data_IF_314356667849
#
_entry.id   IF_314356667849
#
_cell.length_a   1.000
_cell.length_b   1.000
_cell.length_c   1.000
_cell.angle_alpha   90.00
_cell.angle_beta   90.00
_cell.angle_gamma   90.00
#
_symmetry.space_group_name_H-M   'P 1'
#
loop_
_entity.id
_entity.type
_entity.pdbx_description
1 polymer ?
#
# COMPACT_ATOMS: atom_id res chain seq x y z
N UNK A 1 7.79 -38.64 15.67
CA UNK A 1 8.14 -37.36 17.19
C UNK A 1 9.34 -36.21 16.94
N UNK A 2 10.49 -36.17 15.34
CA UNK A 2 11.32 -35.48 15.41
C UNK A 2 11.04 -33.98 14.29
N UNK A 3 9.96 -34.42 14.02
CA UNK A 3 9.20 -33.14 12.51
C UNK A 3 8.75 -31.83 13.54
N UNK A 4 8.31 -32.36 14.62
CA UNK A 4 7.46 -30.43 15.30
C UNK A 4 8.87 -29.44 16.00
N UNK A 5 9.63 -30.08 16.35
CA UNK A 5 11.11 -29.78 16.76
C UNK A 5 11.86 -28.77 15.79
N UNK A 6 11.78 -29.14 14.07
CA UNK A 6 12.34 -28.29 13.22
C UNK A 6 11.47 -27.32 12.29
N UNK A 7 9.86 -27.53 12.68
CA UNK A 7 9.02 -26.42 11.99
C UNK A 7 9.17 -25.27 13.34
N UNK A 8 9.32 -26.09 14.69
CA UNK A 8 9.26 -24.83 15.60
C UNK A 8 10.57 -23.80 15.67
N UNK A 9 11.71 -24.28 15.31
CA UNK A 9 12.97 -23.53 14.96
C UNK A 9 13.13 -23.05 13.27
N UNK A 10 12.51 -23.09 12.84
CA UNK A 10 12.19 -22.67 11.49
C UNK A 10 11.16 -20.92 11.35
N UNK A 11 10.26 -21.36 12.31
CA UNK A 11 8.91 -20.50 12.76
C UNK A 11 9.90 -19.32 13.24
N UNK A 12 10.82 -19.71 14.71
CA UNK A 12 11.37 -19.51 15.23
C UNK A 12 12.17 -18.17 14.82
N UNK A 13 12.92 -18.75 13.73
CA UNK A 13 13.84 -17.98 13.00
C UNK A 13 13.43 -16.99 12.11
N UNK A 14 12.29 -17.37 11.52
CA UNK A 14 11.11 -16.38 10.79
C UNK A 14 11.11 -15.29 11.28
N UNK A 15 10.52 -15.69 12.84
CA UNK A 15 9.94 -14.32 13.36
C UNK A 15 10.95 -13.20 14.34
N UNK A 16 12.07 -14.22 14.48
CA UNK A 16 13.38 -13.39 14.91
C UNK A 16 14.24 -12.32 13.41
N UNK A 17 14.30 -12.89 12.18
CA UNK A 17 14.33 -12.01 11.26
C UNK A 17 13.74 -11.24 11.03
N UNK A 18 12.36 -11.75 10.93
CA UNK A 18 10.89 -10.96 10.65
C UNK A 18 11.55 -9.51 11.57
N UNK A 19 11.25 -9.76 12.95
CA UNK A 19 11.44 -8.37 13.63
C UNK A 19 12.85 -7.73 13.39
N UNK A 20 13.98 -8.25 13.42
CA UNK A 20 15.19 -7.14 12.82
C UNK A 20 15.33 -6.84 11.49
N UNK A 21 14.60 -7.34 10.90
CA UNK A 21 13.54 -6.67 9.20
C UNK A 21 13.06 -5.86 9.70
N UNK A 22 12.08 -5.73 10.60
CA UNK A 22 11.31 -4.53 10.58
C UNK A 22 11.43 -3.70 11.42
N UNK A 23 12.53 -3.59 12.14
CA UNK A 23 13.46 -1.95 13.04
C UNK A 23 14.48 -1.76 11.60
N UNK A 24 15.10 -2.43 11.01
CA UNK A 24 15.65 -2.17 9.85
C UNK A 24 14.83 -1.32 8.73
N UNK A 25 13.71 -1.82 8.56
CA UNK A 25 12.77 -1.35 7.74
C UNK A 25 12.34 -0.02 8.12
N UNK A 26 12.08 0.16 9.51
CA UNK A 26 11.77 1.48 10.59
C UNK A 26 12.87 2.74 9.94
N UNK A 27 13.82 2.22 10.71
CA UNK A 27 15.06 2.88 9.99
C UNK A 27 14.87 4.17 8.87
N UNK A 28 15.05 3.13 7.96
CA UNK A 28 14.55 2.87 6.51
C UNK A 28 13.68 3.94 6.45
N UNK A 29 12.69 3.21 6.46
CA UNK A 29 11.54 4.27 6.38
C UNK A 29 11.41 5.84 6.92
N UNK A 30 12.11 5.94 7.86
CA UNK A 30 11.99 7.36 8.94
C UNK A 30 13.02 8.36 8.04
N UNK A 31 14.13 8.22 7.71
CA UNK A 31 15.30 7.99 7.20
C UNK A 31 15.40 8.90 5.83
N UNK A 32 14.46 7.50 4.94
CA UNK A 32 14.34 8.21 3.69
C UNK A 32 13.70 9.34 3.30
N UNK A 33 12.81 9.84 3.98
CA UNK A 33 12.08 10.94 3.83
C UNK A 33 12.82 11.93 4.35
N UNK A 34 13.58 12.11 5.29
CA UNK A 34 14.70 13.09 6.03
C UNK A 34 15.29 13.93 4.49
N UNK A 35 15.79 12.96 3.91
CA UNK A 35 16.76 13.13 2.80
C UNK A 35 16.31 13.50 1.49
N UNK A 36 14.83 12.74 1.13
CA UNK A 36 14.34 12.81 -0.18
C UNK A 36 13.42 14.23 0.17
N UNK A 37 12.63 14.04 0.68
CA UNK A 37 11.37 15.49 1.01
C UNK A 37 12.04 16.87 0.61
N UNK A 38 13.78 17.19 0.81
CA UNK A 38 14.22 18.60 0.72
C UNK A 38 14.45 18.59 -0.89
N UNK A 39 14.77 17.11 -1.26
CA UNK A 39 15.04 17.09 -2.81
C UNK A 39 13.44 17.10 -3.55
N UNK A 40 12.41 16.40 -3.28
CA UNK A 40 11.27 16.37 -4.18
C UNK A 40 10.90 17.83 -3.74
N UNK A 41 10.73 18.52 -2.55
CA UNK A 41 10.32 19.85 -2.71
C UNK A 41 11.14 20.94 -3.96
N UNK A 42 12.65 21.01 -3.54
CA UNK A 42 13.38 21.53 -4.67
C UNK A 42 12.78 21.19 -6.29
N UNK A 43 12.62 19.83 -6.49
CA UNK A 43 12.04 19.90 -7.88
C UNK A 43 10.58 20.01 -8.48
N UNK A 44 9.76 19.58 -7.33
CA UNK A 44 8.21 20.16 -7.73
C UNK A 44 8.22 21.56 -7.72
N UNK A 45 8.85 22.41 -6.66
CA UNK A 45 8.26 23.66 -6.21
C UNK A 45 7.75 23.91 -5.08
N UNK A 46 7.40 24.49 -4.68
CA UNK A 46 6.41 24.82 -3.25
C UNK A 46 5.30 24.64 -3.53
N UNK A 47 4.57 24.97 -5.00
CA UNK A 47 3.00 24.82 -5.12
C UNK A 47 2.63 23.58 -4.94
N UNK A 48 3.37 23.43 -6.05
CA UNK A 48 3.27 21.85 -6.45
C UNK A 48 3.12 20.50 -5.50
N UNK A 49 4.35 20.77 -4.72
CA UNK A 49 4.76 20.16 -3.56
C UNK A 49 3.35 20.02 -2.41
N UNK A 50 2.93 21.44 -2.50
CA UNK A 50 1.69 21.46 -1.68
C UNK A 50 0.37 21.00 -2.37
N UNK A 51 0.75 21.06 -3.72
CA UNK A 51 -1.27 20.36 -4.07
C UNK A 51 -0.97 19.12 -4.07
N UNK A 52 0.12 18.26 -3.87
CA UNK A 52 0.43 16.76 -3.81
C UNK A 52 0.29 16.98 -1.85
N UNK A 53 0.69 17.24 -1.46
CA UNK A 53 0.33 17.03 0.23
C UNK A 53 -1.29 17.24 0.34
N UNK A 54 -1.84 18.26 -0.47
CA UNK A 54 -3.10 18.44 -0.20
C UNK A 54 -4.23 16.54 -0.69
N UNK A 55 -3.51 16.72 -1.96
CA UNK A 55 -3.92 15.00 -2.78
C UNK A 55 -4.01 13.96 -1.38
N UNK A 56 -2.82 13.79 -1.05
CA UNK A 56 -2.56 12.98 0.16
C UNK A 56 -3.22 12.57 1.24
N UNK A 57 -3.19 13.73 1.74
CA UNK A 57 -4.49 14.25 2.95
C UNK A 57 -5.77 13.84 2.78
N UNK A 58 -6.13 14.00 1.73
CA UNK A 58 -7.53 13.26 1.13
C UNK A 58 -7.33 11.89 1.09
N UNK A 59 -6.27 11.46 0.66
CA UNK A 59 -6.65 9.54 0.44
C UNK A 59 -6.26 9.37 1.75
N UNK A 60 -5.52 10.33 2.84
CA UNK A 60 -5.17 9.40 4.27
C UNK A 60 -6.61 9.43 4.96
N UNK A 61 -7.73 10.50 4.67
CA UNK A 61 -9.09 10.93 5.12
C UNK A 61 -10.20 9.33 4.41
N UNK A 62 -10.18 9.56 3.22
CA UNK A 62 -10.29 8.30 2.26
C UNK A 62 -9.82 6.67 3.25
N UNK A 63 -8.53 6.81 3.53
CA UNK A 63 -7.48 5.13 3.63
C UNK A 63 -8.45 4.80 5.42
N UNK A 64 -9.17 5.99 6.03
CA UNK A 64 -9.97 5.43 7.12
C UNK A 64 -11.53 4.93 7.18
N UNK A 65 -11.60 4.55 5.63
CA UNK A 65 -12.50 3.46 5.18
C UNK A 65 -11.98 2.24 5.41
N UNK A 66 -11.03 1.83 5.63
CA UNK A 66 -10.15 0.95 5.68
C UNK A 66 -10.71 0.05 6.80
N UNK A 67 -10.89 0.81 8.18
CA UNK A 67 -11.51 0.10 9.45
C UNK A 67 -10.22 -0.96 9.73
N UNK A 68 -9.27 -0.78 9.75
CA UNK A 68 -8.54 -1.41 10.13
C UNK A 68 -8.45 -3.24 9.73
N UNK A 69 -9.61 -3.46 8.85
CA UNK A 69 -10.15 -4.76 8.03
C UNK A 69 -8.43 -5.30 8.25
N UNK A 70 -7.79 -5.48 7.37
CA UNK A 70 -6.26 -5.84 7.58
C UNK A 70 -5.79 -6.74 8.48
N UNK A 71 -5.81 -5.80 9.93
CA UNK A 71 -5.32 -6.96 11.07
C UNK A 71 -6.38 -8.09 11.49
N UNK A 72 -8.15 -7.78 11.02
CA UNK A 72 -8.61 -8.78 11.08
C UNK A 72 -8.97 -9.94 10.49
N UNK A 73 -8.39 -9.87 8.66
CA UNK A 73 -8.22 -10.58 7.77
C UNK A 73 -7.03 -11.35 8.12
N UNK A 74 -5.64 -10.92 8.88
CA UNK A 74 -4.55 -12.09 8.98
C UNK A 74 -5.49 -12.96 10.66
N UNK A 75 -6.04 -12.81 11.27
CA UNK A 75 -6.51 -13.59 12.64
C UNK A 75 -7.25 -14.29 11.99
N UNK A 76 -8.21 -13.81 10.98
CA UNK A 76 -9.00 -15.15 11.00
C UNK A 76 -8.58 -15.98 9.82
N UNK A 77 -7.65 -15.81 9.15
CA UNK A 77 -6.87 -16.79 8.33
C UNK A 77 -5.89 -17.30 8.84
N UNK A 78 -5.28 -17.08 9.88
CA UNK A 78 -4.05 -18.07 10.59
C UNK A 78 -5.14 -18.78 11.37
N UNK A 79 -6.57 -18.49 12.52
CA UNK A 79 -7.20 -19.29 13.24
C UNK A 79 -7.63 -20.60 12.30
N UNK A 80 -8.01 -20.39 10.95
CA UNK A 80 -8.62 -21.51 10.32
C UNK A 80 -7.43 -22.58 9.60
N UNK A 81 -6.26 -21.75 9.22
CA UNK A 81 -5.27 -22.52 9.29
C UNK A 81 -4.82 -23.60 10.14
N UNK A 82 -4.52 -22.96 11.19
CA UNK A 82 -3.70 -23.62 12.19
C UNK A 82 -5.12 -25.07 12.96
N UNK A 83 -6.34 -24.47 12.74
CA UNK A 83 -7.38 -25.47 12.29
C UNK A 83 -7.07 -26.55 11.56
N UNK A 84 -6.41 -26.37 10.40
CA UNK A 84 -6.35 -27.39 8.88
C UNK A 84 -7.23 -27.21 7.94
N UNK A 85 -8.23 -26.27 8.37
CA UNK A 85 -9.17 -26.30 7.32
C UNK A 85 -9.22 -25.43 6.53
N UNK A 86 -8.75 -25.60 5.44
CA UNK A 86 -8.86 -24.79 3.65
C UNK A 86 -9.93 -24.70 3.79
N UNK A 87 -11.16 -25.21 3.27
CA UNK A 87 -11.94 -24.90 3.04
C UNK A 87 -12.62 -23.43 3.57
N UNK A 88 -12.67 -23.66 4.84
CA UNK A 88 -12.85 -22.06 5.51
C UNK A 88 -11.51 -20.88 5.41
N UNK A 89 -10.58 -21.36 5.38
CA UNK A 89 -9.56 -19.87 5.03
C UNK A 89 -10.03 -19.79 3.52
N UNK A 90 -10.23 -20.89 2.27
CA UNK A 90 -10.30 -20.27 0.99
C UNK A 90 -11.79 -18.81 1.33
N UNK A 91 -12.90 -19.89 1.71
CA UNK A 91 -14.17 -18.79 2.25
C UNK A 91 -13.97 -17.63 2.91
N UNK A 92 -13.18 -17.11 4.01
CA UNK A 92 -12.83 -16.50 4.61
C UNK A 92 -12.08 -15.07 3.60
N UNK A 93 -11.01 -15.91 2.90
CA UNK A 93 -10.40 -15.17 1.78
C UNK A 93 -11.09 -14.64 0.99
N UNK A 94 -12.30 -15.52 0.18
CA UNK A 94 -13.22 -14.75 -0.57
C UNK A 94 -13.97 -14.13 -0.16
N UNK A 95 -14.55 -14.10 1.06
CA UNK A 95 -15.06 -13.19 1.85
C UNK A 95 -14.66 -12.05 2.03
N UNK A 96 -13.64 -11.52 2.58
CA UNK A 96 -12.54 -10.54 2.41
C UNK A 96 -12.33 -9.87 1.31
N UNK A 97 -12.17 -10.63 0.20
CA UNK A 97 -12.54 -9.53 -1.00
C UNK A 97 -13.45 -9.26 -1.69
N UNK A 98 -14.47 -9.92 -1.44
CA UNK A 98 -16.16 -8.90 -1.84
C UNK A 98 -16.15 -8.27 -0.63
N UNK A 99 -16.02 -8.10 0.90
CA UNK A 99 -15.98 -6.75 1.61
C UNK A 99 -15.00 -5.79 0.60
N UNK A 100 -13.85 -5.76 0.53
CA UNK A 100 -12.91 -4.74 -0.08
C UNK A 100 -13.60 -4.72 -1.48
N UNK A 101 -14.05 -5.32 -2.09
CA UNK A 101 -14.76 -5.01 -3.80
C UNK A 101 -15.89 -3.73 -2.80
N UNK A 102 -16.54 -3.90 -2.20
CA UNK A 102 -17.63 -2.85 -1.43
C UNK A 102 -16.64 -1.54 -1.12
N UNK A 103 -16.18 -1.97 -0.48
CA UNK A 103 -14.93 -0.76 0.49
C UNK A 103 -14.17 0.08 -1.17
N UNK A 104 -13.83 -1.14 -2.07
CA UNK A 104 -13.14 -0.05 -3.06
C UNK A 104 -13.98 0.65 -3.93
N UNK A 105 -15.63 0.58 -3.92
CA UNK A 105 -17.21 1.00 -4.89
C UNK A 105 -17.00 2.47 -3.80
N UNK A 106 -16.95 2.39 -2.98
CA UNK A 106 -16.82 3.41 -1.92
C UNK A 106 -15.89 4.48 -1.64
N UNK A 107 -14.81 4.14 -1.92
CA UNK A 107 -13.36 4.80 -1.97
C UNK A 107 -13.41 5.39 -3.74
N UNK A 108 -13.79 4.67 -4.80
CA UNK A 108 -14.15 5.63 -5.90
C UNK A 108 -15.49 6.72 -5.61
N UNK A 109 -16.30 6.18 -5.04
CA UNK A 109 -17.27 7.37 -4.93
C UNK A 109 -16.72 8.32 -4.25
N UNK A 110 -16.43 8.32 -2.97
CA UNK A 110 -15.76 9.18 -2.65
C UNK A 110 -14.62 10.03 -2.98
N UNK A 111 -14.28 9.65 -3.50
CA UNK A 111 -13.08 10.07 -4.46
C UNK A 111 -13.39 11.01 -5.68
N UNK A 112 -14.16 9.91 -6.49
CA UNK A 112 -14.77 11.41 -7.59
C UNK A 112 -15.46 12.13 -7.37
N UNK A 113 -16.33 11.76 -6.25
CA UNK A 113 -17.20 13.33 -5.48
C UNK A 113 -16.82 14.19 -4.72
N UNK A 114 -15.56 13.32 -4.28
CA UNK A 114 -14.42 15.01 -3.89
C UNK A 114 -13.99 15.96 -5.57
N UNK A 115 -13.16 14.88 -6.26
CA UNK A 115 -12.38 15.50 -7.44
C UNK A 115 -13.78 16.56 -8.24
N UNK A 116 -14.82 16.32 -8.11
CA UNK A 116 -16.09 16.90 -9.21
C UNK A 116 -16.11 18.52 -8.15
N UNK A 117 -16.28 18.03 -6.62
CA UNK A 117 -16.62 19.59 -5.61
C UNK A 117 -15.09 20.39 -5.58
N UNK A 118 -14.31 19.76 -5.98
CA UNK A 118 -13.21 20.55 -5.80
C UNK A 118 -13.31 22.06 -6.45
N UNK A 119 -14.47 22.49 -6.83
CA UNK A 119 -14.55 23.87 -6.99
C UNK A 119 -14.39 25.28 -5.95
N UNK A 120 -14.74 24.43 -4.74
CA UNK A 120 -15.02 24.82 -3.65
C UNK A 120 -13.84 25.46 -3.24
N UNK A 121 -12.97 24.92 -3.34
CA UNK A 121 -11.11 25.35 -3.02
C UNK A 121 -10.71 26.46 -4.24
N UNK A 122 -11.45 26.74 -5.25
CA UNK A 122 -11.29 27.86 -6.07
C UNK A 122 -11.09 29.26 -6.00
N UNK A 123 -11.28 29.47 -4.58
CA UNK A 123 -11.25 30.66 -3.79
C UNK A 123 -9.41 31.16 -3.51
N UNK A 124 -8.90 29.94 -3.20
CA UNK A 124 -7.62 29.93 -2.70
C UNK A 124 -6.49 29.54 -3.84
N UNK A 125 -6.82 28.49 -4.62
CA UNK A 125 -6.21 27.95 -5.62
C UNK A 125 -6.58 28.61 -7.14
N UNK A 126 -5.43 28.86 -8.24
CA UNK A 126 -5.82 29.24 -9.88
C UNK A 126 -6.36 27.90 -10.29
N UNK A 127 -6.96 28.30 -11.34
CA UNK A 127 -7.45 27.03 -12.50
C UNK A 127 -6.98 26.11 -12.99
N UNK A 128 -5.17 26.08 -12.97
CA UNK A 128 -4.22 25.34 -13.25
C UNK A 128 -4.00 24.31 -12.06
N UNK A 129 -4.04 25.07 -11.24
CA UNK A 129 -4.08 24.03 -9.76
C UNK A 129 -4.82 23.56 -9.42
N UNK A 130 -5.86 23.91 -9.50
CA UNK A 130 -7.49 22.51 -9.46
C UNK A 130 -7.25 21.43 -10.23
N UNK A 131 -6.82 22.22 -11.37
CA UNK A 131 -6.84 20.76 -12.37
C UNK A 131 -5.85 20.08 -12.11
N UNK A 132 -4.90 19.94 -12.02
CA UNK A 132 -3.84 19.35 -11.27
C UNK A 132 -4.06 18.67 -10.25
N UNK A 133 -4.85 19.27 -8.82
CA UNK A 133 -5.34 18.41 -7.75
C UNK A 133 -6.42 17.40 -8.09
N UNK A 134 -7.53 17.68 -9.02
CA UNK A 134 -8.52 17.14 -9.73
C UNK A 134 -7.63 15.46 -10.01
N UNK A 135 -6.28 15.98 -10.88
CA UNK A 135 -5.70 14.83 -11.82
C UNK A 135 -5.19 13.76 -10.29
N UNK A 136 -4.69 14.28 -9.57
CA UNK A 136 -4.16 13.69 -8.26
C UNK A 136 -4.91 12.90 -7.81
N UNK A 137 -6.24 13.43 -6.89
CA UNK A 137 -7.35 13.34 -6.11
C UNK A 137 -7.73 11.72 -6.93
N UNK A 138 -7.87 11.96 -8.59
CA UNK A 138 -8.37 10.53 -8.99
C UNK A 138 -7.55 9.73 -9.64
N UNK A 139 -5.92 10.03 -9.33
CA UNK A 139 -4.99 9.13 -9.86
C UNK A 139 -5.17 8.29 -8.66
N UNK A 140 -4.99 8.76 -7.65
CA UNK A 140 -4.71 8.57 -5.99
C UNK A 140 -6.10 7.62 -5.99
N UNK A 141 -7.09 8.10 -6.12
CA UNK A 141 -8.60 7.27 -5.26
C UNK A 141 -8.61 5.99 -6.57
N UNK A 142 -8.06 5.96 -7.97
CA UNK A 142 -8.30 4.80 -8.82
C UNK A 142 -7.00 3.45 -8.29
N UNK A 143 -6.06 3.83 -7.89
CA UNK A 143 -4.84 3.49 -7.55
C UNK A 143 -5.24 2.89 -6.15
N UNK A 144 -5.64 3.44 -5.34
CA UNK A 144 -5.88 3.11 -3.88
C UNK A 144 -6.56 1.81 -3.64
N UNK A 145 -8.21 2.34 -4.64
CA UNK A 145 -9.05 1.72 -4.90
C UNK A 145 -8.91 -0.16 -5.96
N UNK A 146 -8.29 0.09 -6.50
CA UNK A 146 -7.64 -0.97 -7.51
C UNK A 146 -6.89 -1.94 -6.73
N UNK A 147 -6.00 -1.62 -5.94
CA UNK A 147 -4.93 -2.66 -5.08
C UNK A 147 -5.67 -2.93 -3.42
N UNK A 148 -6.64 -2.60 -3.30
CA UNK A 148 -7.06 -2.81 -1.80
C UNK A 148 -7.61 -4.03 -2.01
N UNK A 149 -8.58 -4.72 -2.89
CA UNK A 149 -8.87 -6.10 -2.81
C UNK A 149 -7.81 -7.18 -2.69
N UNK A 150 -6.34 -7.19 -3.60
CA UNK A 150 -5.10 -7.26 -3.34
C UNK A 150 -4.37 -7.30 -1.94
N UNK A 151 -4.90 -6.66 -1.62
CA UNK A 151 -4.16 -6.62 0.08
C UNK A 151 -4.36 -8.10 0.70
N UNK A 152 -5.24 -8.90 0.14
CA UNK A 152 -5.63 -10.13 1.27
C UNK A 152 -4.66 -11.11 0.80
N UNK A 153 -4.32 -10.99 -0.47
CA UNK A 153 -3.46 -12.18 -0.72
C UNK A 153 -1.89 -11.71 0.44
N UNK A 154 -1.59 -10.51 0.60
CA UNK A 154 -0.35 -10.19 1.44
C UNK A 154 -0.81 -10.85 2.87
N UNK A 155 -2.31 -10.18 3.45
CA UNK A 155 -2.18 -10.57 5.01
C UNK A 155 -2.57 -12.28 4.49
N UNK A 156 -3.08 -13.07 3.82
CA UNK A 156 -2.85 -14.59 3.38
C UNK A 156 -0.78 -14.76 3.61
N UNK A 157 -0.66 -14.20 3.10
CA UNK A 157 0.83 -14.14 3.25
C UNK A 157 1.87 -14.38 4.54
N UNK A 158 1.03 -13.23 5.23
CA UNK A 158 1.46 -12.94 6.61
C UNK A 158 0.55 -14.55 7.87
N UNK A 159 -0.45 -14.65 7.12
CA UNK A 159 -0.98 -15.89 8.05
C UNK A 159 -0.35 -17.21 7.81
N UNK A 160 0.61 -17.24 6.55
CA UNK A 160 1.01 -18.24 6.73
C UNK A 160 2.42 -18.32 6.85
N UNK A 161 2.81 -17.02 7.74
CA UNK A 161 3.85 -16.85 8.76
C UNK A 161 5.24 -16.96 8.03
N UNK A 162 5.06 -16.51 6.72
CA UNK A 162 5.89 -15.67 5.43
C UNK A 162 6.63 -14.48 6.17
N UNK A 163 6.68 -14.12 7.02
CA UNK A 163 7.46 -12.71 7.53
C UNK A 163 8.24 -12.08 6.79
N UNK A 164 9.37 -12.93 6.38
CA UNK A 164 10.61 -12.83 5.74
C UNK A 164 10.91 -12.22 4.28
N UNK A 165 9.47 -12.70 3.66
CA UNK A 165 9.04 -12.74 2.23
C UNK A 165 8.03 -10.84 2.46
N UNK A 166 7.35 -11.25 3.28
CA UNK A 166 6.64 -9.79 3.37
C UNK A 166 7.52 -8.59 3.87
N UNK A 167 8.78 -8.98 4.64
CA UNK A 167 9.52 -7.58 5.14
C UNK A 167 10.49 -7.21 4.13
N UNK A 168 11.04 -8.40 3.26
CA UNK A 168 12.01 -8.10 2.14
C UNK A 168 11.09 -7.46 0.92
N UNK A 169 10.19 -7.89 0.91
CA UNK A 169 9.32 -6.93 -0.39
C UNK A 169 8.76 -5.47 -0.03
N UNK A 170 8.12 -5.36 1.12
CA UNK A 170 8.25 -4.40 1.65
C UNK A 170 9.44 -3.37 1.98
N UNK A 171 10.82 -3.85 2.32
CA UNK A 171 11.86 -2.95 2.21
C UNK A 171 12.14 -2.55 0.31
N UNK A 172 12.15 -3.55 -0.31
CA UNK A 172 12.17 -3.24 -1.58
C UNK A 172 11.30 -2.20 -1.74
N UNK A 173 10.39 -2.44 -1.68
CA UNK A 173 9.29 -1.29 -2.19
C UNK A 173 9.79 0.31 -1.57
N UNK A 174 10.16 0.51 -0.36
CA UNK A 174 10.57 1.24 0.18
C UNK A 174 11.54 1.76 0.05
N UNK A 175 12.56 1.35 -0.45
CA UNK A 175 14.10 1.98 -1.28
C UNK A 175 13.80 1.98 -2.47
N UNK A 176 12.82 1.67 -3.32
CA UNK A 176 12.74 1.88 -4.73
C UNK A 176 11.57 2.99 -4.89
N UNK A 177 10.76 3.51 -3.98
CA UNK A 177 9.84 4.77 -4.48
C UNK A 177 10.35 5.74 -4.70
N UNK A 178 11.62 6.46 -3.06
CA UNK A 178 12.20 7.34 -3.61
C UNK A 178 12.77 7.50 -5.05
N UNK A 179 13.50 6.50 -5.19
CA UNK A 179 14.25 5.84 -6.61
C UNK A 179 13.68 6.77 -7.85
N UNK A 180 12.30 6.24 -7.62
CA UNK A 180 11.73 5.91 -9.07
C UNK A 180 11.25 7.18 -9.22
N UNK A 181 10.64 8.13 -8.09
CA UNK A 181 10.34 9.54 -7.91
C UNK A 181 11.37 10.09 -8.26
N UNK A 182 12.65 10.07 -8.09
CA UNK A 182 13.32 10.86 -8.36
C UNK A 182 14.04 11.01 -9.60
N UNK A 183 13.73 9.83 -10.16
CA UNK A 183 14.41 9.18 -11.35
C UNK A 183 12.98 10.13 -12.28
N UNK A 184 11.62 10.13 -12.37
CA UNK A 184 10.35 10.53 -12.99
C UNK A 184 9.96 12.23 -12.87
N UNK A 185 11.05 12.64 -11.58
CA UNK A 185 11.05 14.01 -11.22
C UNK A 185 12.27 14.68 -12.32
N UNK A 186 13.09 13.98 -12.27
CA UNK A 186 14.27 14.56 -12.93
C UNK A 186 13.93 14.50 -14.45
N UNK A 187 12.79 13.38 -15.13
CA UNK A 187 12.15 13.14 -16.39
C UNK A 187 11.19 14.48 -16.50
N UNK A 188 11.15 15.40 -15.13
CA UNK A 188 9.90 16.80 -15.57
C UNK A 188 8.34 16.16 -15.36
N UNK A 189 7.58 15.10 -15.12
CA UNK A 189 6.79 13.89 -15.21
C UNK A 189 5.74 14.99 -13.76
N UNK A 190 6.37 16.15 -12.89
CA UNK A 190 6.08 16.80 -11.94
C UNK A 190 4.93 15.58 -10.64
N UNK A 191 4.60 16.00 -10.28
CA UNK A 191 3.79 15.35 -9.34
C UNK A 191 2.77 13.99 -9.88
N UNK A 192 1.88 13.91 -11.18
CA UNK A 192 2.31 13.11 -11.44
C UNK A 192 2.58 11.92 -11.69
N UNK A 193 4.16 11.73 -12.00
CA UNK A 193 4.81 11.45 -12.28
C UNK A 193 5.21 10.60 -10.73
N UNK A 194 5.07 11.12 -9.82
CA UNK A 194 5.07 10.39 -8.03
C UNK A 194 3.78 9.69 -8.49
N UNK A 195 2.58 9.38 -8.32
CA UNK A 195 1.52 8.77 -8.65
C UNK A 195 1.74 7.80 -9.53
N UNK A 196 2.03 7.94 -10.30
CA UNK A 196 2.91 6.96 -11.67
C UNK A 196 3.63 6.15 -11.40
N UNK A 197 4.83 6.59 -10.50
CA UNK A 197 5.90 5.43 -9.87
C UNK A 197 5.39 4.79 -8.76
N UNK A 198 4.07 4.92 -7.72
CA UNK A 198 3.76 4.41 -6.79
C UNK A 198 2.54 2.88 -7.45
N UNK A 199 1.85 3.73 -8.70
CA UNK A 199 1.04 2.47 -9.40
C UNK A 199 1.93 1.62 -9.73
N UNK A 200 2.96 1.56 -10.31
CA UNK A 200 4.00 1.03 -11.15
C UNK A 200 4.33 0.01 -9.58
N UNK A 201 4.91 0.29 -8.93
CA UNK A 201 5.60 -0.56 -7.69
C UNK A 201 4.32 -0.98 -6.63
N UNK A 202 3.37 -0.84 -6.92
CA UNK A 202 2.04 -1.45 -6.30
C UNK A 202 1.29 -2.47 -7.35
N UNK A 203 1.84 -1.88 -8.66
CA UNK A 203 1.55 -3.89 -9.53
C UNK A 203 2.45 -4.89 -9.09
N UNK A 204 3.55 -4.42 -9.16
CA UNK A 204 4.80 -5.16 -8.69
C UNK A 204 5.06 -5.94 -7.47
N UNK A 205 4.27 -4.90 -6.39
CA UNK A 205 4.40 -5.70 -5.18
C UNK A 205 2.85 -6.41 -4.72
N UNK A 206 1.79 -5.97 -5.19
CA UNK A 206 0.90 -6.86 -4.81
C UNK A 206 0.60 -8.02 -5.51
N UNK A 207 1.24 -7.95 -7.40
CA UNK A 207 1.29 -9.12 -8.11
C UNK A 207 2.48 -9.58 -7.65
N UNK A 208 3.70 -9.48 -7.19
CA UNK A 208 3.87 -11.03 -6.37
C UNK A 208 3.30 -11.17 -5.09
N UNK A 209 3.03 -10.52 -4.20
CA UNK A 209 2.04 -11.00 -3.28
C UNK A 209 0.95 -12.22 -3.65
N UNK A 210 0.33 -11.99 -4.69
CA UNK A 210 -0.82 -12.73 -5.29
C UNK A 210 -0.03 -13.73 -5.81
N UNK A 211 0.76 -13.82 -6.80
CA UNK A 211 1.60 -15.17 -7.78
C UNK A 211 2.18 -15.85 -6.56
N UNK A 212 2.49 -15.03 -5.26
CA UNK A 212 3.21 -16.37 -4.40
C UNK A 212 1.90 -17.04 -3.59
N UNK A 213 1.07 -16.28 -3.69
CA UNK A 213 -0.05 -17.19 -2.47
C UNK A 213 -0.68 -17.89 -3.69
N UNK A 214 -0.68 -17.67 -4.94
CA UNK A 214 -1.40 -18.84 -5.90
C UNK A 214 -0.78 -19.97 -6.04
N UNK A 215 1.34 -19.73 -6.32
CA UNK A 215 1.92 -20.88 -6.37
C UNK A 215 2.31 -21.77 -5.02
N UNK A 216 2.20 -21.22 -3.74
CA UNK A 216 2.70 -21.81 -3.00
C UNK A 216 1.85 -21.77 -2.09
N UNK A 217 0.68 -22.12 -1.72
CA UNK A 217 -0.72 -21.57 -0.90
C UNK A 217 -1.31 -22.17 -1.07
#
# INVERSE_FOLDING_TARGET
MRIGGVEIAVARNQLKTGAALSYINLIIGNLIPLVYTPIMLRLLGQAEYGLYGIAQSIMGYIGLLNFGIGGTIIRYLSKYRAAGDRGREERVAGLFIKIYSVVCCLILAAGFLFAANLQIYSRSLTADEVATLRVLVILMTVNTAVFLPFSVFSSLVLAHERYVFHKLLGMLSSLAAPLLNLALLFCGFGSVGLVASSTVLNFITYGSYTAYALRKL
#
